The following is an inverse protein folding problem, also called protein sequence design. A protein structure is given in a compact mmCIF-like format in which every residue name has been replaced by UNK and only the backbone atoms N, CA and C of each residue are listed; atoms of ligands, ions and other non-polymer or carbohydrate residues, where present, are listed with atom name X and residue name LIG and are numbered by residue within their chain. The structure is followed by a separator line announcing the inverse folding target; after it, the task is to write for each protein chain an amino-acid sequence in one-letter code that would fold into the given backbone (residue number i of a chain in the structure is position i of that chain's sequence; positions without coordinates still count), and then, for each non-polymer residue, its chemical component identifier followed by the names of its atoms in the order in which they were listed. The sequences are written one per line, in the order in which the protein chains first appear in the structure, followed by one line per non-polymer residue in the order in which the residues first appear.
data_IF_071544715299
#
_entry.id   IF_071544715299
#
_cell.length_a   1.000
_cell.length_b   1.000
_cell.length_c   1.000
_cell.angle_alpha   90.00
_cell.angle_beta   90.00
_cell.angle_gamma   90.00
#
_symmetry.space_group_name_H-M   'P 1'
#
loop_
_entity.id
_entity.type
_entity.pdbx_description
1 polymer ?
#
# COMPACT_ATOMS: atom_id res chain seq x y z
N UNK A 1 -13.82 3.74 2.52
CA UNK A 1 -13.52 1.73 2.08
C UNK A 1 -14.07 1.02 1.78
N UNK A 2 -14.23 0.25 1.00
CA UNK A 2 -15.18 -0.14 0.07
C UNK A 2 -14.36 -2.15 0.09
N UNK A 3 -15.82 -2.95 0.96
CA UNK A 3 -14.87 -4.12 1.08
C UNK A 3 -16.72 -4.95 0.51
N UNK A 4 -16.14 -5.75 0.30
CA UNK A 4 -17.24 -6.65 -0.72
C UNK A 4 -17.33 -8.61 -0.28
N UNK A 5 -18.41 -8.58 0.07
CA UNK A 5 -17.86 -10.06 1.10
C UNK A 5 -18.95 -10.72 -0.49
N UNK A 6 -18.39 -12.40 -0.80
CA UNK A 6 -18.24 -12.75 -1.76
C UNK A 6 -19.07 -14.28 -1.14
N UNK A 7 -20.03 -15.16 -2.13
CA UNK A 7 -20.48 -16.21 -2.24
C UNK A 7 -21.86 -15.86 -1.67
N UNK A 8 -22.70 -16.99 -0.68
CA UNK A 8 -23.69 -17.29 -0.42
C UNK A 8 -24.10 -16.07 0.79
N UNK A 9 -25.01 -16.25 1.12
CA UNK A 9 -25.61 -14.75 2.52
C UNK A 9 -25.23 -15.65 3.31
N UNK A 10 -24.99 -16.96 3.69
CA UNK A 10 -24.12 -17.66 4.62
C UNK A 10 -23.11 -17.00 4.66
N UNK A 11 -22.09 -17.72 3.99
CA UNK A 11 -20.37 -17.15 3.33
C UNK A 11 -20.44 -15.71 3.99
N UNK A 12 -20.93 -14.98 3.61
CA UNK A 12 -21.18 -13.15 3.32
C UNK A 12 -21.51 -12.64 4.94
N UNK A 13 -22.07 -13.56 5.94
CA UNK A 13 -22.23 -13.48 6.68
C UNK A 13 -21.23 -13.88 7.86
N UNK A 14 -20.72 -15.07 8.04
CA UNK A 14 -19.26 -15.80 7.97
C UNK A 14 -18.10 -14.69 7.96
N UNK A 15 -18.12 -14.16 7.05
CA UNK A 15 -16.47 -13.46 6.64
C UNK A 15 -16.19 -12.02 7.01
N UNK A 16 -18.20 -11.74 7.35
CA UNK A 16 -18.20 -10.04 8.13
C UNK A 16 -18.12 -10.82 9.35
N UNK A 17 -18.40 -11.87 10.35
CA UNK A 17 -18.40 -11.86 11.23
C UNK A 17 -17.19 -12.21 11.40
N UNK A 18 -16.37 -13.24 10.83
CA UNK A 18 -14.60 -13.04 11.30
C UNK A 18 -13.68 -12.05 11.25
N UNK A 19 -14.08 -11.12 9.83
CA UNK A 19 -13.30 -9.91 9.68
C UNK A 19 -13.70 -8.92 11.28
N UNK A 20 -14.90 -8.58 11.26
CA UNK A 20 -15.31 -7.61 12.89
C UNK A 20 -14.41 -8.42 13.72
N UNK A 21 -14.34 -9.70 14.50
CA UNK A 21 -13.94 -10.06 15.27
C UNK A 21 -12.41 -10.00 15.59
N UNK A 22 -11.41 -10.31 14.39
CA UNK A 22 -10.29 -9.97 13.96
C UNK A 22 -10.08 -8.49 14.44
N UNK A 23 -10.85 -7.51 13.98
CA UNK A 23 -10.84 -6.10 14.20
C UNK A 23 -11.15 -5.71 15.45
N UNK A 24 -11.69 -6.18 16.46
CA UNK A 24 -11.84 -6.25 17.36
C UNK A 24 -10.54 -6.64 18.60
N UNK A 25 -9.58 -7.50 17.86
CA UNK A 25 -8.38 -7.34 18.48
C UNK A 25 -7.33 -6.20 18.80
N UNK A 26 -6.99 -5.87 19.62
CA UNK A 26 -5.90 -4.91 19.78
C UNK A 26 -4.57 -5.56 18.92
N UNK A 27 -4.07 -4.86 17.84
CA UNK A 27 -2.92 -5.21 17.02
C UNK A 27 -1.44 -5.38 17.29
N UNK A 28 -1.23 -4.75 18.23
CA UNK A 28 -0.10 -4.65 18.79
C UNK A 28 0.17 -6.29 19.21
N UNK A 29 -0.33 -7.49 19.71
CA UNK A 29 -0.52 -8.67 19.58
C UNK A 29 0.40 -9.36 18.29
N UNK A 30 0.00 -8.89 17.26
CA UNK A 30 1.06 -8.97 16.12
C UNK A 30 2.34 -8.40 15.62
N UNK A 31 2.51 -7.40 16.19
CA UNK A 31 2.99 -6.19 16.19
C UNK A 31 4.45 -6.87 16.29
N UNK A 32 5.59 -6.26 15.34
CA UNK A 32 6.82 -6.98 15.38
C UNK A 32 7.61 -5.27 15.98
N UNK A 33 6.79 -4.02 16.07
CA UNK A 33 7.71 -2.93 16.50
C UNK A 33 8.59 -3.19 18.15
N UNK A 34 9.60 -2.49 18.39
CA UNK A 34 9.93 -1.71 19.63
C UNK A 34 9.41 -1.00 20.05
N UNK A 35 8.51 -1.59 21.16
CA UNK A 35 7.73 -0.60 22.21
C UNK A 35 7.05 0.37 21.46
N UNK A 36 6.01 0.00 20.92
CA UNK A 36 4.67 0.65 19.87
C UNK A 36 4.52 1.54 20.51
N UNK A 37 3.81 2.67 20.04
CA UNK A 37 2.71 3.81 20.72
C UNK A 37 2.09 4.04 19.30
N UNK A 38 0.98 4.77 19.89
CA UNK A 38 0.09 5.31 18.33
C UNK A 38 0.32 6.84 17.89
N UNK A 39 0.35 7.08 16.95
CA UNK A 39 -0.08 8.37 16.41
C UNK A 39 -0.98 9.89 17.30
N UNK A 40 -1.57 9.04 17.95
CA UNK A 40 -2.98 9.58 19.16
C UNK A 40 -1.98 9.48 20.24
N UNK A 41 -0.62 9.05 20.64
CA UNK A 41 0.21 9.22 21.86
C UNK A 41 0.60 10.75 22.06
N UNK A 42 0.45 11.17 22.98
CA UNK A 42 1.35 12.61 23.20
C UNK A 42 2.62 12.72 22.96
N UNK A 43 2.81 11.42 23.53
CA UNK A 43 4.38 11.33 22.76
C UNK A 43 4.91 12.22 21.52
N UNK A 44 4.16 12.03 20.36
CA UNK A 44 4.20 12.28 18.97
C UNK A 44 4.70 13.52 18.90
N UNK A 45 4.01 14.47 20.09
CA UNK A 45 4.24 15.79 20.06
C UNK A 45 6.08 15.99 19.86
N UNK A 46 6.76 15.21 20.93
CA UNK A 46 8.30 15.38 20.67
C UNK A 46 9.22 15.28 19.76
N UNK A 47 8.53 13.92 19.41
CA UNK A 47 9.07 13.21 17.48
C UNK A 47 9.13 14.02 16.35
N UNK A 48 7.76 14.54 16.47
CA UNK A 48 6.73 15.25 14.94
C UNK A 48 6.06 16.43 15.36
N UNK A 49 6.36 17.42 14.14
CA UNK A 49 5.65 18.36 13.94
C UNK A 49 4.40 18.26 13.71
N UNK A 50 2.96 18.15 14.73
CA UNK A 50 1.77 17.40 14.70
C UNK A 50 0.74 18.37 13.60
N UNK A 51 1.41 19.69 14.02
CA UNK A 51 0.70 20.34 12.99
C UNK A 51 0.48 20.35 11.42
N UNK A 52 1.80 20.53 11.41
CA UNK A 52 2.69 20.76 10.12
C UNK A 52 2.33 19.48 8.94
N UNK A 53 1.92 17.79 10.14
CA UNK A 53 1.43 16.52 9.11
C UNK A 53 0.11 17.04 9.18
N UNK A 54 -0.78 17.23 10.11
CA UNK A 54 -1.56 17.35 9.91
C UNK A 54 -2.76 18.62 8.78
N UNK A 55 -1.43 19.61 8.50
CA UNK A 55 -2.15 20.37 7.62
C UNK A 55 -1.27 20.12 6.10
N UNK A 56 -0.41 18.92 5.74
CA UNK A 56 -0.22 18.53 4.52
C UNK A 56 -0.76 17.28 4.47
N UNK A 57 -0.93 16.46 5.36
CA UNK A 57 -1.94 15.59 4.87
C UNK A 57 -3.42 15.49 4.64
N UNK A 58 -3.88 16.55 4.96
CA UNK A 58 -5.54 16.89 5.05
C UNK A 58 -4.90 17.70 3.66
N UNK A 59 -4.09 18.70 2.90
CA UNK A 59 -4.21 18.77 1.31
C UNK A 59 -4.04 18.38 0.75
N UNK A 60 -2.78 17.21 0.42
CA UNK A 60 -3.01 16.09 -0.10
C UNK A 60 -3.81 14.90 -0.18
N UNK A 61 -4.55 14.74 0.81
CA UNK A 61 -6.17 14.48 0.50
C UNK A 61 -6.92 14.87 -0.17
N UNK A 62 -7.35 16.33 -0.29
CA UNK A 62 -7.70 16.74 -0.79
C UNK A 62 -7.75 17.40 -2.25
N UNK A 63 -5.88 17.14 -2.29
CA UNK A 63 -5.71 17.35 -3.59
C UNK A 63 -5.65 16.10 -4.60
N UNK A 64 -5.57 14.62 -3.95
CA UNK A 64 -6.03 13.90 -4.13
C UNK A 64 -7.89 13.28 -4.89
N UNK A 65 -8.73 13.99 -4.02
CA UNK A 65 -10.21 14.01 -4.62
C UNK A 65 -10.07 14.98 -5.86
N UNK A 66 -9.21 16.14 -5.87
CA UNK A 66 -9.53 16.99 -7.10
C UNK A 66 -9.13 16.55 -7.82
N UNK A 67 -7.62 15.94 -8.48
CA UNK A 67 -6.71 15.75 -9.08
C UNK A 67 -7.31 14.46 -10.08
N UNK A 68 -6.93 13.42 -8.72
CA UNK A 68 -7.35 12.03 -9.56
C UNK A 68 -8.67 11.34 -8.88
N UNK A 69 -9.83 12.09 -8.63
CA UNK A 69 -10.83 12.26 -8.38
C UNK A 69 -11.16 10.36 -7.23
N UNK A 70 -10.31 10.44 -6.94
CA UNK A 70 -10.25 9.28 -5.72
C UNK A 70 -10.41 9.80 -3.94
N UNK A 71 -11.27 9.40 -3.09
CA UNK A 71 -11.55 9.74 -1.67
C UNK A 71 -10.66 8.57 -1.04
N UNK A 72 -9.62 9.78 -0.51
CA UNK A 72 -8.89 8.38 0.54
C UNK A 72 -9.82 8.78 2.00
N UNK A 73 -9.80 7.92 3.03
CA UNK A 73 -9.99 7.52 3.88
C UNK A 73 -9.04 7.40 4.91
N UNK A 74 -8.49 8.41 5.78
CA UNK A 74 -7.44 8.13 6.70
C UNK A 74 -7.47 7.04 7.68
N UNK A 75 -6.48 6.73 7.56
CA UNK A 75 -6.04 5.67 8.85
C UNK A 75 -6.53 6.07 10.29
N UNK A 76 -7.04 5.34 11.00
CA UNK A 76 -7.08 6.14 12.28
C UNK A 76 -6.15 6.08 13.31
N UNK A 77 -5.65 7.63 13.63
CA UNK A 77 -4.61 7.76 14.63
C UNK A 77 -4.40 6.57 15.80
N UNK A 78 -5.62 6.00 16.33
CA UNK A 78 -4.71 5.36 17.28
C UNK A 78 -4.94 3.49 16.90
N UNK A 79 -4.89 3.49 15.73
CA UNK A 79 -4.97 2.42 15.26
C UNK A 79 -3.10 2.87 14.41
N UNK A 80 -2.76 3.55 14.05
CA UNK A 80 -1.52 4.13 13.12
C UNK A 80 -0.18 3.41 14.24
N UNK A 81 0.32 2.82 14.28
CA UNK A 81 1.23 2.66 15.54
C UNK A 81 2.56 2.63 14.84
N UNK A 82 3.45 3.71 15.64
CA UNK A 82 4.60 3.99 15.29
C UNK A 82 5.80 3.47 16.80
N UNK A 83 7.30 3.07 16.40
CA UNK A 83 8.31 3.19 17.12
C UNK A 83 9.81 4.11 16.49
N UNK A 84 10.19 4.12 17.76
CA UNK A 84 11.48 4.54 17.22
C UNK A 84 12.59 3.24 16.77
N UNK A 85 13.28 3.12 16.22
CA UNK A 85 13.97 2.05 15.32
C UNK A 85 14.80 1.84 16.34
N UNK A 86 15.39 0.70 16.86
CA UNK A 86 16.64 -0.09 17.17
C UNK A 86 17.96 1.24 16.98
N UNK A 87 18.47 0.40 18.22
CA UNK A 87 19.43 1.45 17.50
C UNK A 87 20.64 0.68 16.24
N UNK A 88 21.46 1.25 15.51
CA UNK A 88 21.47 1.08 14.50
C UNK A 88 20.97 0.64 13.34
N UNK A 89 19.80 1.52 13.45
CA UNK A 89 18.71 0.85 12.30
C UNK A 89 18.39 2.62 12.04
N UNK A 90 18.50 3.54 10.72
CA UNK A 90 17.56 4.70 10.49
C UNK A 90 16.24 4.92 10.65
N UNK A 91 15.50 3.54 10.02
CA UNK A 91 14.41 3.32 10.62
C UNK A 91 13.60 3.94 9.16
N UNK A 92 12.48 4.88 8.81
CA UNK A 92 11.67 5.33 7.95
C UNK A 92 10.64 4.34 7.62
N UNK A 93 10.35 4.28 5.81
CA UNK A 93 9.43 3.94 5.63
C UNK A 93 9.96 2.20 4.57
N UNK A 94 11.41 2.55 4.88
CA UNK A 94 12.48 1.39 4.29
C UNK A 94 13.02 0.48 5.92
N UNK A 95 12.28 0.58 7.04
CA UNK A 95 12.50 -0.17 8.17
C UNK A 95 12.34 -1.24 8.15
N UNK A 96 13.69 -2.63 8.54
CA UNK A 96 13.41 -3.73 8.73
C UNK A 96 11.47 -3.98 9.42
N UNK A 97 11.72 -3.27 10.29
CA UNK A 97 10.07 -3.58 11.34
C UNK A 97 9.06 -2.68 10.74
N UNK A 98 8.97 -2.27 9.99
CA UNK A 98 7.79 -1.47 9.09
C UNK A 98 7.34 -2.42 8.76
N UNK A 99 5.76 -2.63 8.93
CA UNK A 99 5.02 -3.79 7.83
C UNK A 99 4.15 -3.19 7.32
N UNK A 100 3.84 -1.61 7.42
CA UNK A 100 2.54 -0.64 6.39
C UNK A 100 1.45 -1.05 6.69
N UNK A 101 0.34 -0.58 6.32
CA UNK A 101 -0.82 -0.73 6.32
C UNK A 101 -0.96 -2.34 6.39
N UNK A 102 -2.04 -3.14 7.18
CA UNK A 102 -2.17 -4.20 7.76
C UNK A 102 -3.69 -4.49 7.56
N UNK A 103 -4.91 -4.88 6.20
CA UNK A 103 -5.29 -4.82 5.96
C UNK A 103 -6.76 -5.90 6.97
N UNK A 104 -6.47 -6.96 7.78
CA UNK A 104 -6.89 -7.23 8.61
C UNK A 104 -7.52 -6.84 9.85
N UNK A 105 -6.55 -6.24 10.07
CA UNK A 105 -6.77 -5.12 11.48
C UNK A 105 -7.17 -3.94 11.17
N UNK A 106 -7.02 -3.57 10.33
CA UNK A 106 -6.99 -1.85 9.64
C UNK A 106 -6.27 -1.11 10.43
N UNK A 107 -4.80 -1.82 10.88
CA UNK A 107 -4.23 -0.85 11.34
C UNK A 107 -2.67 -0.68 10.49
N UNK A 108 -1.96 0.34 10.76
CA UNK A 108 -0.61 0.14 10.34
C UNK A 108 0.60 1.06 11.18
N UNK A 109 1.70 -0.40 10.75
CA UNK A 109 3.13 -0.14 11.49
C UNK A 109 4.16 0.22 10.83
N UNK A 110 4.52 1.39 11.54
CA UNK A 110 6.03 1.99 10.42
C UNK A 110 6.77 2.50 12.05
N UNK A 111 8.01 2.13 11.70
CA UNK A 111 9.19 2.83 12.22
C UNK A 111 9.45 4.16 11.81
N UNK A 112 9.72 5.46 12.61
CA UNK A 112 10.02 6.57 12.53
C UNK A 112 11.69 6.54 11.79
N UNK A 113 11.94 7.57 11.54
CA UNK A 113 13.04 7.72 11.18
C UNK A 113 14.46 8.27 12.42
N UNK A 114 15.28 7.75 12.87
CA UNK A 114 15.92 8.04 14.13
C UNK A 114 15.92 9.05 14.44
N UNK A 115 15.43 9.53 15.65
CA UNK A 115 15.84 11.14 16.12
C UNK A 115 17.26 12.05 16.22
N UNK A 116 18.24 10.91 16.41
CA UNK A 116 19.50 11.23 17.31
C UNK A 116 20.39 11.77 15.98
N UNK A 117 20.07 11.18 14.26
CA UNK A 117 20.20 11.23 12.82
C UNK A 117 19.58 12.16 12.09
N UNK A 118 18.32 12.81 12.35
CA UNK A 118 17.44 13.00 11.63
C UNK A 118 16.92 14.07 12.00
N UNK A 119 16.49 15.57 11.98
CA UNK A 119 15.54 16.78 12.55
C UNK A 119 14.00 16.29 12.51
N UNK A 120 13.44 16.74 13.54
CA UNK A 120 11.97 16.54 13.78
C UNK A 120 11.31 17.10 12.55
N UNK A 121 11.70 17.90 11.05
CA UNK A 121 11.00 18.26 10.14
C UNK A 121 11.51 17.08 9.77
N UNK A 122 12.14 16.37 9.31
CA UNK A 122 12.47 15.27 7.89
C UNK A 122 11.92 13.84 8.77
N UNK A 123 12.12 13.90 10.05
CA UNK A 123 10.83 12.74 10.38
C UNK A 123 9.42 13.06 10.17
N UNK A 124 8.88 14.48 10.33
CA UNK A 124 7.75 14.40 9.83
C UNK A 124 7.29 14.43 8.58
N UNK A 125 8.14 14.82 7.47
CA UNK A 125 8.31 14.54 6.30
C UNK A 125 7.89 12.92 5.48
N UNK A 126 8.64 11.99 6.61
CA UNK A 126 9.18 10.70 6.53
C UNK A 126 7.47 10.11 7.05
N UNK A 127 6.99 10.95 7.97
CA UNK A 127 5.99 10.09 8.63
C UNK A 127 4.35 10.69 7.61
N UNK A 128 4.53 11.35 7.16
CA UNK A 128 3.50 12.43 6.35
C UNK A 128 3.62 10.95 5.13
N UNK A 129 4.63 10.98 4.25
CA UNK A 129 4.83 9.64 3.10
C UNK A 129 4.40 8.46 3.62
N UNK A 130 4.81 7.50 4.65
CA UNK A 130 4.40 6.47 5.03
C UNK A 130 2.66 6.93 5.53
N UNK A 131 2.04 7.74 6.18
CA UNK A 131 0.54 7.85 6.41
C UNK A 131 -0.25 7.92 5.33
N UNK A 132 0.22 8.52 4.22
CA UNK A 132 -0.32 8.34 2.93
C UNK A 132 -0.42 7.48 2.35
N UNK A 133 0.58 6.44 1.96
CA UNK A 133 0.97 5.45 1.17
C UNK A 133 0.22 4.53 1.93
N UNK A 134 -0.13 4.57 3.60
CA UNK A 134 -1.34 3.81 4.22
C UNK A 134 -2.42 3.91 4.07
N UNK A 135 -2.69 5.16 3.79
CA UNK A 135 -4.11 5.86 3.85
C UNK A 135 -4.58 5.31 2.30
N UNK A 136 -3.97 5.48 1.28
CA UNK A 136 -4.07 4.88 -0.28
C UNK A 136 -4.04 3.21 -0.09
N UNK A 137 -3.49 2.82 0.78
CA UNK A 137 -4.00 1.09 0.97
C UNK A 137 -5.12 0.96 1.88
N UNK A 138 -5.23 1.67 2.55
CA UNK A 138 -6.65 1.23 3.83
C UNK A 138 -7.96 1.76 2.57
N UNK A 139 -7.68 2.93 2.30
CA UNK A 139 -8.90 3.03 0.76
C UNK A 139 -9.31 2.17 -0.47
N UNK A 140 -8.34 1.35 -1.15
CA UNK A 140 -8.24 0.35 -1.55
C UNK A 140 -9.27 -0.40 -1.14
N UNK A 141 -10.25 -0.80 -2.93
CA UNK A 141 -10.92 -1.79 -2.37
C UNK A 141 -11.22 -3.60 -2.44
N UNK A 142 -11.50 -3.59 -1.54
CA UNK A 142 -11.06 -5.51 -1.38
C UNK A 142 -12.55 -6.27 -1.11
N UNK A 143 -12.01 -7.22 -1.95
CA UNK A 143 -13.39 -8.51 -2.10
C UNK A 143 -12.78 -9.76 -1.24
N UNK A 144 -13.57 -10.39 -0.47
CA UNK A 144 -13.12 -11.48 0.21
C UNK A 144 -14.49 -12.88 0.15
N UNK A 145 -13.57 -13.94 0.23
CA UNK A 145 -14.64 -15.14 0.25
C UNK A 145 -14.70 -16.01 1.51
N UNK A 146 -15.60 -17.17 1.69
CA UNK A 146 -14.88 -18.23 2.73
C UNK A 146 -14.39 -19.24 1.52
N UNK A 147 -13.51 -20.06 2.08
CA UNK A 147 -13.03 -21.55 1.91
C UNK A 147 -13.04 -22.09 2.54
N UNK A 148 -14.37 -23.21 2.31
CA UNK A 148 -14.81 -24.37 3.23
C UNK A 148 -13.34 -25.20 2.92
N UNK A 149 -12.82 -25.60 4.07
CA UNK A 149 -11.85 -26.31 4.23
C UNK A 149 -12.27 -27.23 5.41
N UNK A 150 -11.36 -28.55 5.46
CA UNK A 150 -11.98 -30.30 6.15
C UNK A 150 -11.32 -29.80 7.25
N UNK A 151 -11.94 -29.83 8.80
CA UNK A 151 -12.04 -29.38 9.75
C UNK A 151 -10.60 -30.09 10.04
N UNK A 152 -10.22 -29.24 11.41
CA UNK A 152 -8.46 -29.68 11.51
C UNK A 152 -8.93 -30.66 12.44
N UNK A 153 -8.03 -31.68 12.56
CA UNK A 153 -7.77 -33.21 13.33
C UNK A 153 -7.62 -32.85 14.74
N UNK A 154 -7.01 -31.34 14.88
CA UNK A 154 -6.47 -31.17 16.43
C UNK A 154 -6.54 -29.41 16.38
N UNK A 155 -6.39 -28.58 17.42
CA UNK A 155 -6.24 -27.57 17.89
C UNK A 155 -4.81 -27.08 17.10
N UNK A 156 -3.65 -28.04 17.43
CA UNK A 156 -2.68 -27.95 16.64
C UNK A 156 -2.31 -27.58 15.48
N UNK A 157 -3.06 -28.63 14.54
CA UNK A 157 -3.08 -28.37 13.16
C UNK A 157 -3.93 -27.12 12.86
N UNK A 158 -5.20 -26.48 13.55
CA UNK A 158 -5.56 -25.44 13.22
C UNK A 158 -5.22 -24.00 13.51
N UNK A 159 -3.83 -23.83 14.18
CA UNK A 159 -3.04 -23.12 14.24
C UNK A 159 -2.22 -22.46 12.91
N UNK A 160 -1.41 -23.77 11.95
CA UNK A 160 -0.75 -23.31 10.96
C UNK A 160 -1.93 -23.69 9.53
N UNK A 161 -2.80 -23.45 10.12
CA UNK A 161 -3.95 -23.64 8.54
C UNK A 161 -4.07 -22.52 7.97
N UNK A 162 -4.11 -22.05 6.66
CA UNK A 162 -4.72 -21.50 6.02
C UNK A 162 -6.00 -20.82 6.34
N UNK A 163 -6.04 -19.65 6.41
CA UNK A 163 -7.66 -18.76 7.00
C UNK A 163 -8.97 -19.31 5.89
N UNK A 164 -9.85 -19.96 6.56
CA UNK A 164 -10.98 -19.92 6.05
C UNK A 164 -11.58 -18.59 5.22
N UNK A 165 -11.22 -17.39 5.16
CA UNK A 165 -11.51 -16.34 4.62
C UNK A 165 -9.97 -16.05 3.84
N UNK A 166 -10.37 -15.32 2.55
CA UNK A 166 -9.13 -15.05 2.23
C UNK A 166 -9.94 -13.40 1.35
N UNK A 167 -8.80 -12.95 0.86
CA UNK A 167 -8.89 -11.95 -0.06
C UNK A 167 -8.49 -12.39 -1.34
N UNK A 168 -9.72 -11.75 -2.21
CA UNK A 168 -9.62 -12.67 -3.26
C UNK A 168 -9.79 -11.28 -4.35
N UNK A 169 -9.82 -9.97 -3.76
CA UNK A 169 -9.33 -9.01 -4.73
C UNK A 169 -8.72 -8.03 -4.15
N UNK A 170 -7.78 -7.54 -4.46
CA UNK A 170 -7.04 -6.38 -3.95
C UNK A 170 -7.03 -4.97 -4.71
N UNK A 171 -7.83 -3.67 -4.92
CA UNK A 171 -7.70 -2.90 -5.62
C UNK A 171 -8.27 -3.38 -7.30
N UNK A 172 -6.59 -3.90 -7.87
CA UNK A 172 -6.63 -4.39 -9.50
C UNK A 172 -6.50 -5.61 -9.46
N UNK A 173 -5.21 -6.08 -8.33
CA UNK A 173 -5.05 -7.09 -7.96
C UNK A 173 -5.84 -8.59 -7.92
N UNK A 174 -5.55 -9.72 -7.98
CA UNK A 174 -6.40 -10.75 -8.04
C UNK A 174 -5.48 -11.65 -6.89
N UNK A 175 -6.60 -12.86 -6.21
CA UNK A 175 -5.46 -14.30 -5.81
C UNK A 175 -6.49 -15.03 -5.50
N UNK A 176 -6.32 -16.01 -5.98
CA UNK A 176 -7.38 -17.21 -6.00
C UNK A 176 -7.15 -18.05 -4.09
N UNK A 177 -8.18 -19.00 -3.93
CA UNK A 177 -8.25 -19.32 -2.77
C UNK A 177 -6.85 -20.05 -2.12
N UNK A 178 -5.27 -20.24 -2.81
CA UNK A 178 -4.80 -20.67 -2.30
C UNK A 178 -2.82 -19.95 -2.05
N UNK A 179 -4.18 -18.42 -2.70
CA UNK A 179 -3.20 -17.54 -2.35
C UNK A 179 -2.07 -17.13 -3.70
N UNK A 180 -2.15 -17.95 -4.94
CA UNK A 180 -1.80 -17.13 -5.79
C UNK A 180 -2.11 -16.44 -6.66
N UNK A 181 -1.46 -15.09 -7.25
CA UNK A 181 -1.68 -14.22 -7.74
C UNK A 181 -1.81 -14.22 -9.27
N UNK A 182 -3.19 -13.21 -9.36
CA UNK A 182 -3.39 -13.22 -10.89
C UNK A 182 -2.17 -12.88 -11.88
N UNK A 183 -1.29 -11.66 -11.17
CA UNK A 183 -0.17 -11.53 -12.14
C UNK A 183 1.17 -11.74 -11.51
N UNK A 184 2.10 -12.75 -12.16
CA UNK A 184 3.40 -12.83 -11.52
C UNK A 184 4.51 -11.92 -11.13
N UNK A 185 5.19 -12.46 -10.40
CA UNK A 185 6.14 -11.74 -9.84
C UNK A 185 6.94 -11.67 -10.86
N UNK A 186 7.54 -12.36 -11.48
CA UNK A 186 8.48 -12.18 -13.18
C UNK A 186 8.43 -11.40 -14.06
N UNK A 187 6.98 -10.73 -14.45
CA UNK A 187 5.88 -10.38 -15.18
C UNK A 187 6.63 -9.03 -15.21
N UNK A 188 6.88 -7.98 -14.12
CA UNK A 188 7.59 -7.23 -14.44
C UNK A 188 9.57 -7.06 -14.71
N UNK A 189 10.11 -8.02 -15.36
CA UNK A 189 11.11 -8.16 -16.08
C UNK A 189 10.78 -7.79 -17.37
N UNK A 190 9.42 -7.65 -17.91
CA UNK A 190 8.65 -7.29 -18.82
C UNK A 190 8.45 -5.69 -19.22
N UNK A 191 9.06 -4.88 -18.78
CA UNK A 191 8.71 -3.49 -18.36
C UNK A 191 9.22 -2.97 -18.88
N UNK A 192 8.66 -1.73 -19.68
CA UNK A 192 7.85 -1.22 -19.97
C UNK A 192 6.72 -1.23 -20.13
N UNK A 193 6.50 -2.96 -21.15
CA UNK A 193 5.37 -3.15 -21.28
C UNK A 193 4.67 -4.14 -20.60
N UNK A 194 4.85 -4.62 -19.74
CA UNK A 194 3.72 -5.88 -18.24
C UNK A 194 4.48 -5.49 -17.44
N UNK A 195 3.97 -5.52 -16.28
CA UNK A 195 4.23 -5.48 -14.83
C UNK A 195 3.21 -6.15 -13.70
N UNK A 196 3.86 -6.85 -12.65
CA UNK A 196 3.23 -7.16 -11.98
C UNK A 196 1.92 -6.06 -11.16
N UNK A 197 0.68 -6.74 -11.31
CA UNK A 197 -0.28 -5.34 -11.03
C UNK A 197 -0.25 -4.87 -9.13
N UNK A 198 0.43 -6.10 -8.44
CA UNK A 198 0.58 -5.45 -6.80
C UNK A 198 1.49 -4.30 -6.78
N UNK A 199 2.60 -4.51 -7.49
CA UNK A 199 3.70 -3.25 -7.99
C UNK A 199 3.13 -2.17 -8.54
N UNK A 200 2.46 -1.93 -9.72
CA UNK A 200 1.93 -1.16 -9.99
C UNK A 200 0.94 -0.34 -9.11
N UNK A 201 0.52 -1.54 -8.45
CA UNK A 201 -0.48 -0.05 -7.27
C UNK A 201 0.39 0.50 -6.43
N UNK A 202 1.19 0.17 -5.97
CA UNK A 202 2.29 0.72 -5.02
C UNK A 202 2.99 1.60 -5.50
N UNK A 203 3.05 1.53 -7.12
CA UNK A 203 4.28 2.56 -7.80
C UNK A 203 3.56 3.38 -8.32
N UNK A 204 2.18 3.23 -8.73
CA UNK A 204 1.27 4.72 -8.53
C UNK A 204 1.27 5.46 -7.36
N UNK A 205 0.86 4.60 -6.41
CA UNK A 205 0.69 4.97 -4.76
C UNK A 205 1.87 5.88 -4.51
N UNK A 206 3.22 5.47 -4.55
CA UNK A 206 4.26 6.41 -4.34
C UNK A 206 4.76 7.44 -5.45
N UNK A 207 4.63 7.41 -6.45
CA UNK A 207 4.35 8.67 -7.36
C UNK A 207 3.63 9.76 -7.55
N UNK A 208 2.56 9.41 -6.87
CA UNK A 208 1.84 10.21 -6.71
C UNK A 208 1.77 11.01 -5.22
N UNK A 209 1.60 10.31 -4.41
CA UNK A 209 2.49 10.84 -2.85
C UNK A 209 3.78 11.51 -2.97
N UNK A 210 4.56 10.99 -4.34
CA UNK A 210 5.70 12.03 -4.31
C UNK A 210 5.66 13.77 -5.14
N UNK A 211 4.41 13.26 -5.64
CA UNK A 211 4.11 14.81 -6.40
C UNK A 211 3.22 16.08 -5.62
N UNK A 212 2.57 14.88 -4.72
CA UNK A 212 1.29 15.79 -3.93
C UNK A 212 2.24 16.49 -2.90
N UNK A 213 3.04 15.36 -1.95
CA UNK A 213 3.61 16.12 -1.01
C UNK A 213 4.87 17.11 -1.28
N UNK A 214 5.70 17.08 -3.10
CA UNK A 214 6.33 17.98 -3.12
C UNK A 214 6.04 19.34 -3.36
N UNK A 215 4.71 19.41 -4.01
CA UNK A 215 4.07 21.07 -3.80
C UNK A 215 3.51 21.51 -2.45
N UNK A 216 2.97 20.62 -1.60
CA UNK A 216 2.81 21.02 -0.10
C UNK A 216 3.93 21.61 0.89
N UNK A 217 4.94 20.20 0.91
CA UNK A 217 6.08 21.07 1.10
C UNK A 217 6.96 21.92 1.16
N UNK A 218 6.79 22.11 -0.73
CA UNK A 218 7.77 23.52 -1.57
C UNK A 218 8.91 23.02 -0.84
N UNK A 219 10.04 24.59 -1.30
CA UNK A 219 11.71 23.73 -0.75
C UNK A 219 12.08 24.29 0.65
N UNK A 220 10.85 24.51 1.70
CA UNK A 220 11.07 24.63 3.32
C UNK A 220 11.75 23.79 3.79
N UNK A 221 11.66 22.10 3.25
CA UNK A 221 12.86 21.88 4.10
C UNK A 221 14.14 21.42 3.70
N UNK A 222 15.30 21.89 4.07
CA UNK A 222 16.70 21.72 3.81
C UNK A 222 17.01 20.69 4.79
N UNK A 223 17.66 19.63 4.23
CA UNK A 223 18.22 18.94 4.70
C UNK A 223 19.77 19.70 5.36
N UNK A 224 20.03 19.33 6.82
CA UNK A 224 21.67 20.37 7.23
C UNK A 224 22.46 19.11 7.00
N UNK A 225 22.31 18.02 7.47
CA UNK A 225 23.25 16.92 6.98
C UNK A 225 23.05 16.55 5.49
N UNK A 226 24.55 15.70 4.89
CA UNK A 226 24.56 15.22 3.85
C UNK A 226 23.45 14.33 3.81
N UNK A 227 23.14 12.97 4.77
CA UNK A 227 22.11 12.05 5.17
C UNK A 227 21.14 12.52 4.81
N UNK A 228 20.87 13.67 5.46
CA UNK A 228 19.24 14.22 5.52
C UNK A 228 18.91 15.03 4.09
N UNK A 229 20.21 15.13 3.17
CA UNK A 229 19.95 15.16 1.91
C UNK A 229 19.47 14.65 0.76
N UNK A 230 20.23 13.24 1.40
CA UNK A 230 19.77 11.82 0.67
C UNK A 230 18.67 11.48 0.96
N UNK A 231 17.87 11.41 2.15
CA UNK A 231 16.47 10.80 2.74
C UNK A 231 15.89 11.98 1.76
N UNK A 232 15.94 13.32 1.95
CA UNK A 232 15.13 14.04 1.58
C UNK A 232 14.87 13.73 -0.21
N UNK A 233 15.98 13.54 -0.83
CA UNK A 233 15.93 13.41 -2.27
C UNK A 233 15.41 12.07 -2.12
N UNK A 234 15.57 10.96 -1.90
CA UNK A 234 14.83 9.72 -2.04
C UNK A 234 13.25 10.24 -1.60
N UNK A 235 12.45 10.69 -0.60
CA UNK A 235 11.28 10.67 -0.59
C UNK A 235 10.35 11.34 -1.79
N UNK A 236 11.06 12.27 -2.17
CA UNK A 236 10.53 13.28 -3.21
C UNK A 236 11.14 12.62 -4.59
N UNK A 237 11.60 11.30 -4.63
CA UNK A 237 12.16 10.16 -5.78
C UNK A 237 13.06 11.43 -6.84
N UNK A 238 14.03 12.36 -6.43
CA UNK A 238 15.14 12.92 -6.77
C UNK A 238 16.16 11.64 -6.78
N UNK A 239 16.90 11.90 -7.95
CA UNK A 239 18.42 10.95 -7.44
C UNK A 239 19.09 11.16 -6.49
N UNK A 240 19.34 10.47 -5.55
CA UNK A 240 20.13 9.77 -4.46
C UNK A 240 21.24 9.43 -4.97
N UNK A 241 21.83 8.97 -3.55
CA UNK A 241 23.46 8.24 -3.66
C UNK A 241 23.08 6.88 -2.70
N UNK A 242 23.15 6.11 -3.46
CA UNK A 242 22.68 4.39 -3.31
C UNK A 242 23.99 3.86 -2.37
N UNK A 243 24.68 4.35 -2.17
CA UNK A 243 25.68 4.14 -1.21
C UNK A 243 25.17 4.18 0.07
N UNK A 244 25.01 5.71 0.73
CA UNK A 244 24.29 6.13 1.56
C UNK A 244 22.65 5.44 2.25
N UNK A 245 21.74 4.89 1.20
CA UNK A 245 20.73 5.06 1.49
C UNK A 245 20.15 3.36 0.98
N UNK A 246 21.07 2.16 1.12
CA UNK A 246 21.37 1.09 -0.11
C UNK A 246 19.89 0.33 0.27
N UNK A 247 18.99 0.39 1.11
CA UNK A 247 17.32 -0.29 0.86
C UNK A 247 17.18 0.51 0.16
N UNK A 248 16.78 1.77 0.28
CA UNK A 248 15.85 2.48 -0.26
C UNK A 248 16.59 2.58 -1.79
N UNK A 249 17.71 2.69 -2.18
CA UNK A 249 17.98 2.17 -3.69
C UNK A 249 17.35 1.07 -4.10
N UNK A 250 17.72 -0.46 -3.61
CA UNK A 250 16.96 -1.98 -3.87
C UNK A 250 15.33 -1.56 -4.42
N UNK A 251 14.81 -1.19 -3.32
CA UNK A 251 13.37 -0.45 -3.72
C UNK A 251 13.13 0.15 -4.76
N UNK A 252 13.67 1.66 -4.90
CA UNK A 252 13.62 2.11 -6.24
C UNK A 252 13.74 1.65 -7.67
N UNK A 253 14.62 0.16 -7.33
CA UNK A 253 14.97 -0.72 -8.76
C UNK A 253 14.17 -1.06 -8.88
N UNK A 254 13.44 -2.11 -7.34
CA UNK A 254 12.27 -3.48 -7.66
C UNK A 254 11.31 -2.71 -8.15
N UNK A 255 10.89 -1.57 -7.26
CA UNK A 255 9.09 -1.09 -7.28
C UNK A 255 9.17 0.67 -8.21
N UNK A 256 9.93 1.27 -8.26
CA UNK A 256 9.67 2.82 -8.52
C UNK A 256 9.96 3.07 -9.93
N UNK A 257 11.28 2.33 -10.46
CA UNK A 257 11.86 2.40 -11.70
C UNK A 257 10.95 1.85 -12.72
N UNK A 258 10.72 0.48 -12.08
CA UNK A 258 10.04 -0.06 -13.05
C UNK A 258 8.27 0.52 -13.43
N UNK A 259 7.91 0.59 -12.26
CA UNK A 259 6.42 1.66 -12.41
C UNK A 259 6.78 2.68 -12.92
N UNK A 260 7.59 3.58 -13.04
CA UNK A 260 7.60 4.57 -13.55
C UNK A 260 7.57 4.58 -14.84
N UNK A 261 8.49 3.57 -15.81
CA UNK A 261 9.03 3.08 -17.23
C UNK A 261 7.12 2.40 -17.60
N UNK A 262 6.66 1.57 -16.80
CA UNK A 262 5.79 1.33 -17.44
C UNK A 262 4.43 2.49 -17.44
N UNK A 263 4.13 3.10 -16.63
CA UNK A 263 2.96 4.19 -16.34
C UNK A 263 3.27 5.25 -17.45
N UNK A 264 4.67 6.09 -17.84
CA UNK A 264 4.93 6.73 -18.88
C UNK A 264 4.76 6.00 -19.89
N UNK A 265 4.91 4.84 -20.36
CA UNK A 265 4.87 3.88 -21.44
C UNK A 265 3.81 3.77 -22.12
N UNK A 266 2.52 3.73 -21.43
CA UNK A 266 0.88 3.49 -20.77
C UNK A 266 0.05 4.74 -21.48
N UNK A 267 0.76 6.18 -21.09
CA UNK A 267 -0.08 7.18 -21.01
C UNK A 267 0.66 7.91 -19.51
N UNK A 268 1.05 7.98 -18.55
CA UNK A 268 1.74 8.61 -17.63
C UNK A 268 0.36 9.25 -16.38
N UNK A 269 -0.31 10.33 -16.55
CA UNK A 269 -1.35 11.02 -15.60
C UNK A 269 -2.43 10.28 -15.73
N UNK A 270 -3.00 10.38 -17.21
CA UNK A 270 -4.28 9.90 -17.48
C UNK A 270 -4.23 8.12 -17.32
N UNK A 271 -3.65 7.38 -17.04
CA UNK A 271 -3.22 5.98 -16.76
C UNK A 271 -3.06 6.09 -15.32
N UNK A 272 -2.46 6.68 -14.76
CA UNK A 272 -2.45 6.70 -13.01
C UNK A 272 -3.99 7.29 -12.75
N UNK A 273 -4.44 8.14 -13.19
CA UNK A 273 -5.79 8.07 -12.91
C UNK A 273 -7.04 6.94 -12.97
N UNK A 274 -6.66 6.36 -13.92
CA UNK A 274 -7.30 5.38 -13.97
C UNK A 274 -7.31 4.06 -13.69
N UNK A 275 -5.78 3.74 -13.09
CA UNK A 275 -5.15 2.79 -12.08
C UNK A 275 -5.81 3.02 -10.57
N UNK A 276 -5.51 4.61 -10.20
CA UNK A 276 -6.07 4.65 -8.96
C UNK A 276 -7.61 4.45 -8.47
N UNK A 277 -8.78 5.17 -9.89
CA UNK A 277 -10.23 4.80 -10.12
C UNK A 277 -10.31 3.33 -9.54
N UNK A 278 -9.46 2.41 -10.38
CA UNK A 278 -9.72 0.71 -10.36
C UNK A 278 -9.48 0.14 -9.34
N UNK A 279 -8.22 0.82 -8.30
CA UNK A 279 -7.73 0.45 -7.12
C UNK A 279 -8.70 0.81 -5.77
N UNK A 280 -9.61 1.97 -5.98
CA UNK A 280 -10.16 2.25 -4.95
C UNK A 280 -11.73 1.80 -5.08
N UNK A 281 -12.41 1.19 -6.61
CA UNK A 281 -13.50 0.97 -7.04
C UNK A 281 -13.94 -0.57 -6.52
N UNK A 282 -12.71 -1.26 -7.26
CA UNK A 282 -12.60 -2.86 -7.97
C UNK A 282 -13.23 -2.59 -9.42
N UNK A 283 -13.50 -1.68 -9.78
CA UNK A 283 -13.98 -2.02 -11.17
C UNK A 283 -12.65 -1.74 -12.20
N UNK A 284 -12.58 -2.82 -13.42
CA UNK A 284 -11.73 -2.90 -14.23
C UNK A 284 -12.39 -2.51 -15.33
N UNK A 285 -13.22 -2.28 -15.76
CA UNK A 285 -13.65 -2.01 -17.19
C UNK A 285 -12.83 -1.11 -18.07
N UNK A 286 -12.87 0.24 -17.39
CA UNK A 286 -12.06 1.06 -18.34
C UNK A 286 -10.43 1.17 -18.30
N UNK A 287 -9.93 0.30 -17.73
CA UNK A 287 -8.82 -0.49 -17.51
C UNK A 287 -8.23 -1.21 -18.92
N UNK A 288 -9.19 -2.02 -18.58
CA UNK A 288 -9.25 -3.24 -19.90
C UNK A 288 -10.03 -2.05 -21.28
N UNK A 289 -10.73 -1.46 -21.04
CA UNK A 289 -11.12 -0.64 -22.58
C UNK A 289 -9.66 0.23 -23.18
N UNK A 290 -9.23 0.99 -21.73
CA UNK A 290 -7.91 1.67 -22.33
C UNK A 290 -6.75 0.38 -22.83
N UNK A 291 -6.88 -0.71 -22.51
CA UNK A 291 -5.11 -1.50 -22.98
C UNK A 291 -5.94 -1.87 -24.62
N UNK A 292 -7.02 -1.97 -24.68
CA UNK A 292 -7.98 -2.77 -26.06
C UNK A 292 -7.78 -1.32 -27.24
N UNK A 293 -8.49 -0.38 -26.87
CA UNK A 293 -8.27 0.75 -27.08
C UNK A 293 -6.50 0.84 -27.58
N UNK A 294 -5.62 1.07 -27.09
CA UNK A 294 -4.62 1.71 -27.37
C UNK A 294 -3.39 0.79 -27.91
N UNK A 295 -3.89 -0.54 -28.02
CA UNK A 295 -3.27 -1.75 -28.98
C UNK A 295 -4.08 -2.19 -29.92
N UNK A 296 -5.67 -1.78 -30.03
CA UNK A 296 -5.90 -2.07 -31.75
C UNK A 296 -6.90 -3.79 -31.26
N UNK A 297 -6.53 -4.18 -30.07
CA UNK A 297 -6.50 -5.98 -30.03
C UNK A 297 -7.68 -6.19 -28.11
N UNK A 298 -8.42 -7.47 -28.97
CA UNK A 298 -9.55 -7.57 -27.81
C UNK A 298 -8.98 -8.06 -26.55
N UNK A 299 -9.36 -8.04 -25.17
CA UNK A 299 -8.32 -9.06 -23.94
C UNK A 299 -7.52 -8.55 -23.42
N UNK A 300 -6.48 -7.73 -24.29
CA UNK A 300 -5.25 -7.59 -23.85
C UNK A 300 -5.11 -7.17 -21.96
N UNK A 301 -5.60 -6.84 -21.89
CA UNK A 301 -5.77 -7.26 -20.13
C UNK A 301 -5.47 -8.80 -19.49
N UNK A 302 -6.16 -9.44 -19.94
CA UNK A 302 -5.97 -11.42 -19.26
C UNK A 302 -4.74 -11.77 -19.96
N UNK A 303 -4.45 -11.15 -21.45
CA UNK A 303 -3.55 -11.69 -21.97
C UNK A 303 -2.20 -11.24 -21.42
N UNK A 304 -2.35 -10.22 -21.30
CA UNK A 304 -0.59 -9.66 -20.56
C UNK A 304 -0.33 -9.88 -18.98
N UNK A 305 -1.85 -9.39 -18.54
CA UNK A 305 -1.74 -9.68 -16.75
C UNK A 305 -1.82 -11.16 -15.88
N UNK A 306 -2.72 -11.61 -17.04
CA UNK A 306 -3.43 -13.11 -16.44
C UNK A 306 -2.02 -14.42 -16.36
N UNK A 307 -1.81 -14.49 -15.42
CA UNK A 307 -0.88 -16.00 -15.32
C UNK A 307 -1.87 -17.50 -16.21
N UNK A 308 -1.20 -18.30 -16.52
CA UNK A 308 -1.92 -19.18 -17.24
C UNK A 308 -2.37 -20.33 -16.00
N UNK A 309 -3.00 -20.43 -16.58
CA UNK A 309 -3.63 -21.60 -15.23
C UNK A 309 -4.80 -20.72 -14.11
N UNK A 310 -4.66 -19.31 -13.95
CA UNK A 310 -5.00 -18.81 -12.88
C UNK A 310 -7.09 -18.65 -13.08
N UNK A 311 -7.76 -19.17 -12.44
CA UNK A 311 -9.15 -19.26 -12.16
C UNK A 311 -9.46 -18.65 -10.82
N UNK A 312 -10.35 -17.76 -11.07
CA UNK A 312 -11.50 -17.55 -9.75
C UNK A 312 -12.63 -18.70 -9.56
N UNK A 313 -12.94 -18.70 -8.68
CA UNK A 313 -14.12 -19.29 -8.50
C UNK A 313 -15.05 -19.01 -9.19
N UNK A 314 -16.45 -19.80 -9.83
CA UNK A 314 -17.22 -19.19 -10.58
C UNK A 314 -18.15 -18.86 -9.59
N UNK A 315 -18.84 -17.52 -9.70
CA UNK A 315 -19.84 -17.05 -8.64
C UNK A 315 -21.03 -17.67 -9.19
N UNK A 316 -21.60 -18.32 -8.14
CA UNK A 316 -23.32 -18.61 -8.78
C UNK A 316 -23.85 -17.52 -9.14
N UNK A 317 -23.60 -16.08 -8.47
CA UNK A 317 -24.77 -15.12 -8.47
C UNK A 317 -24.28 -13.83 -9.10
N UNK A 318 -23.19 -13.66 -9.96
CA UNK A 318 -22.57 -12.83 -10.61
C UNK A 318 -22.46 -13.12 -12.27
#
# INVERSE_FOLDING_TARGET
MKEEYLGTVEDQRYVRTYLENIRRLDPLEIATLPNPFTLADPRIEEMLDVLRFQRIVSHCIEECQRRYKIRLTPVKTERYYTAEPPESNLGGFHGLHSLGYQYWYHAAFVVLLDRRLVSKELRTIEMIRNFLHDCFHHSTYRSFRRVIRIPAASANVAKNRVPEVYREQYGINFRDQDGFSYSTSRLTERSPEAINLNLLMDGAIILVIAELMREAVGDEAHGSSQLEKEIRKEIFLEPFDAFVLQRAHRFYKSVIEPSQLFIEHWGGRDFTVLVLQAMMSGELQALKQFFDEKTGTQNVWEKRFKRPGFRLPSNPEI
#
